data_IF_321597296801
#
_entry.id   IF_321597296801
#
_cell.length_a   1.000
_cell.length_b   1.000
_cell.length_c   1.000
_cell.angle_alpha   90.00
_cell.angle_beta   90.00
_cell.angle_gamma   90.00
#
_symmetry.space_group_name_H-M   'P 1'
#
loop_
_entity.id
_entity.type
_entity.pdbx_description
1 polymer ?
#
# COMPACT_ATOMS: atom_id res chain seq x y z
N UNK A 1 -3.02 -9.26 31.15
CA UNK A 1 -3.07 -7.95 30.29
C UNK A 1 -3.36 -6.37 31.18
N UNK A 2 -4.62 -7.09 32.01
CA UNK A 2 -5.48 -5.39 32.36
C UNK A 2 -4.65 -4.49 33.43
N UNK A 3 -3.80 -5.72 34.62
CA UNK A 3 -2.55 -4.87 35.29
C UNK A 3 -1.95 -4.20 34.50
N UNK A 4 -1.06 -4.18 33.92
CA UNK A 4 0.03 -3.65 32.88
C UNK A 4 -0.34 -2.34 32.45
N UNK A 5 -1.07 -2.53 31.70
CA UNK A 5 -2.23 -1.81 31.16
C UNK A 5 -2.55 -0.39 32.16
N UNK A 6 -3.24 -0.81 32.99
CA UNK A 6 -2.99 -0.03 34.40
C UNK A 6 -1.92 1.05 35.04
N UNK A 7 -1.02 -0.16 34.99
CA UNK A 7 0.42 0.27 35.41
C UNK A 7 1.05 1.94 34.51
N UNK A 8 1.10 1.36 32.95
CA UNK A 8 1.25 2.77 32.32
C UNK A 8 0.32 3.64 32.23
N UNK A 9 -0.33 4.21 32.98
CA UNK A 9 -1.48 5.13 32.73
C UNK A 9 -1.13 6.06 34.12
N UNK A 10 -0.04 5.52 34.90
CA UNK A 10 0.68 5.85 36.34
C UNK A 10 2.19 7.17 35.53
N UNK A 11 2.75 6.41 34.62
CA UNK A 11 3.85 7.07 33.97
C UNK A 11 3.22 8.44 33.38
N UNK A 12 4.50 9.25 33.62
CA UNK A 12 3.97 10.75 33.56
C UNK A 12 4.08 10.75 31.98
N UNK A 13 4.67 10.08 31.09
CA UNK A 13 4.48 10.23 29.34
C UNK A 13 2.72 9.90 29.35
N UNK A 14 2.02 8.88 30.09
CA UNK A 14 1.01 8.54 29.36
C UNK A 14 -0.04 9.61 30.30
N UNK A 15 0.13 10.07 31.29
CA UNK A 15 -0.88 10.91 31.69
C UNK A 15 -0.48 12.60 31.20
N UNK A 16 0.63 12.78 30.31
CA UNK A 16 0.83 13.96 28.82
C UNK A 16 -0.58 13.72 28.42
N UNK A 17 -0.34 12.58 27.74
CA UNK A 17 -0.74 11.57 26.00
C UNK A 17 -2.22 11.84 26.58
N UNK A 18 -2.42 11.25 27.27
CA UNK A 18 -3.93 11.30 28.18
C UNK A 18 -4.76 12.58 28.07
N UNK A 19 -3.85 13.77 28.97
CA UNK A 19 -4.27 15.40 29.13
C UNK A 19 -4.59 16.25 27.42
N UNK A 20 -3.54 15.67 27.00
CA UNK A 20 -3.81 15.93 25.44
C UNK A 20 -4.69 15.61 24.88
N UNK A 21 -5.05 14.74 25.10
CA UNK A 21 -6.07 13.42 24.04
C UNK A 21 -7.61 14.88 24.77
N UNK A 22 -7.33 14.27 26.30
CA UNK A 22 -8.78 15.34 26.71
C UNK A 22 -9.07 16.87 26.07
N UNK A 23 -7.67 17.72 25.95
CA UNK A 23 -7.91 18.96 25.37
C UNK A 23 -8.40 19.36 24.08
N UNK A 24 -7.91 17.75 23.59
CA UNK A 24 -8.35 17.76 21.97
C UNK A 24 -9.33 17.38 21.86
N UNK A 25 -10.61 16.50 22.34
CA UNK A 25 -11.63 16.42 22.56
C UNK A 25 -12.28 17.50 22.84
N UNK A 26 -12.42 18.40 23.88
CA UNK A 26 -12.59 19.72 24.43
C UNK A 26 -12.76 20.55 23.58
N UNK A 27 -11.76 20.78 23.10
CA UNK A 27 -11.89 21.60 21.26
C UNK A 27 -13.10 21.70 20.30
N UNK A 28 -12.75 19.82 20.14
CA UNK A 28 -13.21 19.69 18.37
C UNK A 28 -14.54 19.20 19.22
N UNK A 29 -15.14 18.47 20.15
CA UNK A 29 -16.15 17.79 20.43
C UNK A 29 -17.10 16.66 20.04
N UNK A 30 -16.67 16.23 18.70
CA UNK A 30 -17.29 14.47 17.94
C UNK A 30 -16.67 13.46 18.52
N UNK A 31 -17.96 12.79 18.10
CA UNK A 31 -17.75 11.29 18.48
C UNK A 31 -16.82 10.59 18.10
N UNK A 32 -16.26 10.90 16.92
CA UNK A 32 -15.60 10.28 16.12
C UNK A 32 -14.03 10.60 16.61
N UNK A 33 -13.64 12.11 16.91
CA UNK A 33 -12.78 12.58 17.37
C UNK A 33 -12.45 11.78 18.75
N UNK A 34 -13.59 11.48 19.70
CA UNK A 34 -13.19 10.57 20.69
C UNK A 34 -13.05 9.03 20.62
N UNK A 35 -13.35 8.61 19.22
CA UNK A 35 -13.21 7.04 19.50
C UNK A 35 -11.75 7.15 18.89
N UNK A 36 -11.26 7.59 17.66
CA UNK A 36 -9.92 7.81 17.17
C UNK A 36 -8.99 8.26 18.77
N UNK A 37 -9.39 8.88 19.52
CA UNK A 37 -8.07 9.56 20.40
C UNK A 37 -8.33 8.63 21.41
N UNK A 38 -9.52 7.61 21.54
CA UNK A 38 -9.36 6.04 22.39
C UNK A 38 -8.51 5.38 21.87
N UNK A 39 -8.89 4.96 20.37
CA UNK A 39 -7.89 3.78 20.50
C UNK A 39 -6.84 4.09 20.45
N UNK A 40 -6.09 5.18 20.11
CA UNK A 40 -4.69 5.70 19.93
C UNK A 40 -4.69 5.57 21.45
N UNK A 41 -4.94 6.08 22.19
CA UNK A 41 -4.80 5.73 23.71
C UNK A 41 -4.35 4.23 24.51
N UNK A 42 -5.30 3.46 23.28
CA UNK A 42 -5.64 1.76 23.99
C UNK A 42 -3.99 1.39 23.69
N UNK A 43 -3.56 1.77 22.23
CA UNK A 43 -2.77 0.96 21.50
C UNK A 43 -1.68 1.29 21.91
N UNK A 44 -1.16 2.95 22.81
CA UNK A 44 -0.08 3.39 23.45
C UNK A 44 0.48 2.68 24.80
N UNK A 45 -0.94 2.16 25.45
CA UNK A 45 -0.51 1.81 26.56
C UNK A 45 -0.17 0.36 26.23
N UNK A 46 -0.40 -0.40 25.13
CA UNK A 46 0.15 -1.60 24.75
C UNK A 46 1.61 -1.54 24.20
N UNK A 47 1.99 -0.41 24.00
CA UNK A 47 3.71 -0.15 23.64
C UNK A 47 4.48 0.07 25.25
N UNK A 48 5.11 -1.05 25.07
CA UNK A 48 6.06 -0.79 26.42
C UNK A 48 7.24 -0.02 26.89
N UNK A 49 8.04 0.13 24.95
CA UNK A 49 9.16 0.28 24.93
C UNK A 49 9.49 1.50 24.25
N UNK A 50 10.42 2.76 24.08
CA UNK A 50 10.44 3.70 23.76
C UNK A 50 10.67 3.02 21.76
N UNK A 51 9.77 3.09 21.10
CA UNK A 51 9.67 2.69 19.62
C UNK A 51 9.45 3.82 19.01
N UNK A 52 9.62 3.72 17.06
CA UNK A 52 8.96 4.48 16.88
C UNK A 52 6.82 4.88 16.94
N UNK A 53 6.96 3.69 17.01
CA UNK A 53 5.12 3.44 16.89
C UNK A 53 4.80 4.29 18.31
N UNK A 54 5.10 4.40 19.15
CA UNK A 54 4.97 5.37 20.58
C UNK A 54 5.26 6.52 20.42
N UNK A 55 6.38 7.10 19.40
CA UNK A 55 6.23 8.10 19.59
C UNK A 55 5.30 8.58 18.14
N UNK A 56 5.39 7.83 17.35
CA UNK A 56 4.08 8.10 16.33
C UNK A 56 2.80 8.72 16.73
N UNK A 57 2.57 7.63 17.52
CA UNK A 57 1.30 7.55 18.78
C UNK A 57 0.79 8.79 19.72
N UNK A 58 1.57 9.74 19.64
CA UNK A 58 1.99 10.76 20.53
C UNK A 58 1.68 11.61 20.26
N UNK A 59 2.23 11.68 18.79
CA UNK A 59 2.35 12.72 17.36
C UNK A 59 1.24 13.00 17.34
N UNK A 60 0.35 12.07 16.58
CA UNK A 60 -0.90 11.55 16.71
C UNK A 60 -1.88 11.93 17.38
N UNK A 61 -1.82 12.33 18.65
CA UNK A 61 -2.71 12.80 19.23
C UNK A 61 -2.84 14.50 19.32
N UNK A 62 -1.80 14.78 18.84
CA UNK A 62 -1.49 16.11 18.69
C UNK A 62 -1.71 16.77 17.27
N UNK A 63 -1.62 16.06 16.39
CA UNK A 63 -1.78 16.49 14.80
C UNK A 63 -3.40 16.26 14.72
N UNK A 64 -3.95 14.62 14.74
CA UNK A 64 -5.21 14.47 14.57
C UNK A 64 -6.50 15.65 14.93
N UNK A 65 -6.79 16.47 15.80
CA UNK A 65 -7.67 17.85 16.24
C UNK A 65 -7.51 18.67 15.44
N UNK A 66 -6.27 19.14 14.51
CA UNK A 66 -6.44 20.23 13.59
C UNK A 66 -6.91 19.77 12.04
N UNK A 67 -6.42 18.58 11.85
CA UNK A 67 -7.25 17.64 10.36
C UNK A 67 -9.16 17.52 10.50
N UNK A 68 -9.52 17.84 9.24
CA UNK A 68 -11.00 18.25 9.16
C UNK A 68 -10.98 16.55 8.71
N UNK A 69 -11.74 15.87 8.45
CA UNK A 69 -12.52 14.58 8.06
C UNK A 69 -11.43 13.78 6.36
N UNK A 70 -11.57 15.13 5.58
CA UNK A 70 -11.31 14.77 4.56
C UNK A 70 -10.00 14.26 4.17
N UNK A 71 -9.24 14.99 5.23
CA UNK A 71 -8.12 15.27 5.37
C UNK A 71 -7.47 13.91 6.05
N UNK A 72 -7.91 13.15 6.93
CA UNK A 72 -8.03 12.22 7.41
C UNK A 72 -7.85 11.09 6.71
N UNK A 73 -9.20 11.03 5.82
CA UNK A 73 -9.48 9.85 4.78
C UNK A 73 -8.38 10.11 3.54
N UNK A 74 -8.06 11.12 2.66
CA UNK A 74 -7.07 11.44 2.26
C UNK A 74 -5.33 10.85 2.68
N UNK A 75 -5.42 10.72 3.91
CA UNK A 75 -3.98 10.45 4.50
C UNK A 75 -4.32 8.87 4.81
N UNK A 76 -5.24 7.95 4.96
CA UNK A 76 -6.05 6.80 4.98
C UNK A 76 -5.53 6.71 3.37
N UNK A 77 -5.98 7.09 2.52
CA UNK A 77 -5.94 6.63 1.12
C UNK A 77 -3.94 6.74 0.76
N UNK A 78 -3.68 7.82 1.18
CA UNK A 78 -2.41 7.77 0.55
C UNK A 78 -1.54 6.31 1.06
N UNK A 79 -1.70 6.69 2.67
CA UNK A 79 -1.08 5.37 3.14
C UNK A 79 -1.32 4.06 2.50
N UNK A 80 -2.60 3.58 2.46
CA UNK A 80 -2.65 2.14 1.91
C UNK A 80 -2.30 2.38 0.65
N UNK A 81 -2.40 3.32 -0.49
CA UNK A 81 -1.85 3.31 -2.12
C UNK A 81 -0.40 2.85 -1.75
N UNK A 82 0.63 3.76 -0.70
CA UNK A 82 1.72 3.31 -1.07
C UNK A 82 2.62 2.18 0.08
N UNK A 83 1.78 1.54 0.99
CA UNK A 83 2.35 1.22 1.90
C UNK A 83 1.80 -0.20 2.44
N UNK A 84 0.59 -0.51 1.97
CA UNK A 84 -0.48 -1.45 2.09
C UNK A 84 0.01 -2.14 0.91
N UNK A 85 0.64 -3.79 1.42
CA UNK A 85 0.57 -4.65 0.03
C UNK A 85 0.30 -6.07 1.01
N UNK A 86 -0.84 -6.26 1.31
CA UNK A 86 -1.41 -7.78 1.67
C UNK A 86 -0.81 -8.83 1.16
N UNK A 87 -0.21 -9.52 1.79
CA UNK A 87 0.80 -10.48 1.26
C UNK A 87 -0.02 -11.81 0.61
N UNK A 88 -1.74 -11.55 0.59
CA UNK A 88 -2.22 -12.80 0.57
C UNK A 88 -3.07 -12.56 -0.90
N UNK A 89 -2.88 -12.02 -1.84
CA UNK A 89 -3.02 -11.40 -3.06
C UNK A 89 -2.13 -12.06 -3.98
N UNK A 90 -3.05 -13.19 -4.44
CA UNK A 90 -2.48 -13.88 -5.44
C UNK A 90 -2.76 -13.78 -7.01
N UNK A 91 -4.35 -13.73 -7.45
CA UNK A 91 -5.07 -13.47 -8.25
C UNK A 91 -6.05 -12.06 -7.98
N UNK A 92 -6.45 -11.95 -9.42
CA UNK A 92 -7.57 -10.79 -9.78
C UNK A 92 -8.69 -10.19 -8.91
N UNK A 93 -9.21 -11.66 -8.07
CA UNK A 93 -10.37 -11.30 -7.33
C UNK A 93 -10.10 -11.12 -6.04
N UNK A 94 -8.75 -11.58 -5.71
CA UNK A 94 -8.20 -11.09 -4.12
C UNK A 94 -7.87 -9.69 -4.56
N UNK A 95 -6.95 -9.40 -5.57
CA UNK A 95 -7.10 -7.88 -5.55
C UNK A 95 -7.91 -6.89 -5.92
N UNK A 96 -9.19 -7.44 -6.74
CA UNK A 96 -10.27 -6.87 -7.03
C UNK A 96 -10.57 -6.55 -5.31
N UNK A 97 -11.10 -7.67 -4.57
CA UNK A 97 -11.77 -7.35 -3.29
C UNK A 97 -10.72 -6.21 -2.56
N UNK A 98 -9.41 -6.47 -2.63
CA UNK A 98 -8.50 -5.89 -1.83
C UNK A 98 -9.02 -4.18 -1.96
N UNK A 99 -9.15 -4.10 -3.41
CA UNK A 99 -9.48 -2.61 -3.88
C UNK A 99 -10.57 -2.06 -3.67
N UNK A 100 -11.54 -2.81 -3.09
CA UNK A 100 -13.06 -2.17 -2.83
C UNK A 100 -13.09 -2.66 -1.40
N UNK A 101 -12.96 -3.17 -0.89
CA UNK A 101 -12.38 -3.64 0.89
C UNK A 101 -11.82 -1.84 1.62
N UNK A 102 -10.78 -1.27 1.05
CA UNK A 102 -10.10 -0.89 1.20
C UNK A 102 -9.90 1.08 0.33
N UNK A 103 -9.48 0.77 -0.97
CA UNK A 103 -9.23 2.11 -1.64
C UNK A 103 -10.78 2.93 -1.69
N UNK A 104 -11.44 1.95 -2.35
CA UNK A 104 -12.93 2.55 -2.74
C UNK A 104 -13.65 2.57 -1.57
N UNK A 105 -13.79 1.83 -0.13
CA UNK A 105 -14.25 2.17 0.62
C UNK A 105 -13.41 3.71 1.59
N UNK A 106 -12.69 4.03 1.24
CA UNK A 106 -11.87 4.82 1.93
C UNK A 106 -12.08 6.30 1.11
N UNK A 107 -12.38 6.12 -0.20
CA UNK A 107 -12.65 7.14 -1.12
C UNK A 107 -13.97 7.68 -0.81
N UNK A 108 -14.69 6.62 -0.85
CA UNK A 108 -16.69 7.15 -0.12
C UNK A 108 -16.91 7.90 1.05
N UNK A 109 -15.85 7.28 1.98
CA UNK A 109 -16.42 8.80 2.81
C UNK A 109 -15.66 10.76 2.41
N UNK A 110 -15.17 10.44 1.31
CA UNK A 110 -14.84 12.14 1.07
C UNK A 110 -13.43 11.99 1.35
N UNK A 111 -13.05 12.92 0.38
CA UNK A 111 -11.36 13.01 0.34
C UNK A 111 -11.15 14.55 0.09
N UNK A 112 -10.23 15.43 0.42
CA UNK A 112 -9.70 16.61 -0.35
C UNK A 112 -9.56 16.80 -1.49
N UNK A 113 -10.18 17.88 -2.04
CA UNK A 113 -9.90 18.35 -3.14
C UNK A 113 -9.68 19.62 -3.60
N UNK A 114 -9.13 20.49 -2.46
CA UNK A 114 -8.46 21.91 -2.23
C UNK A 114 -7.37 21.54 -2.16
N UNK A 115 -6.65 22.84 -3.16
CA UNK A 115 -5.21 22.78 -2.79
C UNK A 115 -5.23 23.08 -1.39
N UNK A 116 -5.83 24.04 -0.58
CA UNK A 116 -5.19 24.66 0.52
C UNK A 116 -5.63 23.78 1.88
N UNK A 117 -6.32 22.43 1.66
CA UNK A 117 -6.54 21.18 2.44
C UNK A 117 -4.67 20.36 2.73
N UNK A 118 -3.87 20.57 0.99
CA UNK A 118 -3.07 19.56 0.71
C UNK A 118 -1.78 20.78 1.41
N UNK A 119 -2.18 21.64 1.43
CA UNK A 119 -1.38 23.16 1.70
C UNK A 119 -0.93 22.74 3.46
N UNK A 120 -2.62 22.81 3.87
CA UNK A 120 -2.69 22.74 5.36
C UNK A 120 -2.29 20.99 5.92
N UNK A 121 -2.25 20.05 5.13
CA UNK A 121 -1.44 18.62 5.60
C UNK A 121 0.09 19.12 5.42
N UNK A 122 0.34 19.14 4.74
CA UNK A 122 2.03 19.69 4.68
C UNK A 122 2.47 20.76 5.64
N UNK A 123 1.79 22.01 5.78
CA UNK A 123 2.29 22.25 7.14
C UNK A 123 1.88 21.88 8.63
N UNK A 124 1.23 20.95 8.57
CA UNK A 124 0.84 19.91 9.64
C UNK A 124 1.82 19.02 9.75
N UNK A 125 2.64 19.00 8.84
CA UNK A 125 3.44 17.70 8.67
C UNK A 125 3.44 16.43 8.07
N UNK A 126 2.08 16.30 8.27
CA UNK A 126 1.13 14.87 7.39
C UNK A 126 1.98 14.02 6.00
N UNK A 127 2.16 14.97 5.30
CA UNK A 127 2.73 14.87 3.95
C UNK A 127 4.38 15.67 3.91
N UNK A 128 4.82 15.35 2.75
CA UNK A 128 5.91 16.15 2.39
C UNK A 128 5.49 15.73 0.29
N UNK A 129 5.42 17.61 -0.13
CA UNK A 129 4.99 17.51 -1.45
C UNK A 129 6.42 17.05 -2.27
N UNK A 130 6.11 16.00 -2.64
CA UNK A 130 7.23 15.89 -3.71
C UNK A 130 6.87 16.76 -5.24
N UNK A 131 8.57 16.85 -5.67
CA UNK A 131 8.42 17.50 -7.26
C UNK A 131 7.81 16.19 -8.24
N UNK A 132 8.45 15.24 -7.52
CA UNK A 132 8.43 13.79 -8.37
C UNK A 132 6.71 12.75 -7.70
N UNK A 133 5.74 13.04 -8.35
CA UNK A 133 5.07 11.98 -8.46
C UNK A 133 4.59 10.98 -8.95
N UNK A 134 4.32 9.83 -8.24
CA UNK A 134 4.08 8.15 -8.71
C UNK A 134 2.89 8.07 -9.05
N UNK A 135 2.67 7.96 -10.48
CA UNK A 135 1.21 7.39 -10.56
C UNK A 135 0.45 6.12 -9.72
N UNK A 136 -0.77 6.01 -9.38
CA UNK A 136 -1.22 5.47 -8.92
C UNK A 136 -0.94 3.82 -9.16
N UNK A 137 -1.21 3.76 -10.64
CA UNK A 137 -1.18 2.66 -11.83
C UNK A 137 0.34 2.19 -11.64
N UNK A 138 1.27 2.74 -11.81
CA UNK A 138 2.78 2.24 -11.42
C UNK A 138 3.20 2.17 -10.14
N UNK A 139 2.46 2.74 -9.33
CA UNK A 139 2.10 2.22 -7.32
C UNK A 139 1.96 0.96 -7.49
N UNK A 140 0.55 0.39 -7.85
CA UNK A 140 -0.13 -0.63 -7.80
C UNK A 140 0.77 -1.70 -8.57
N UNK A 141 1.15 -1.27 -9.82
CA UNK A 141 1.98 -2.56 -10.49
C UNK A 141 3.53 -2.76 -10.06
N UNK A 142 4.11 -2.19 -9.51
CA UNK A 142 5.11 -2.66 -8.95
C UNK A 142 4.81 -2.93 -7.57
N UNK A 143 3.50 -2.80 -6.75
CA UNK A 143 3.24 -3.83 -5.77
C UNK A 143 2.77 -5.30 -6.08
N UNK A 144 2.47 -5.24 -7.42
CA UNK A 144 1.59 -6.59 -7.35
C UNK A 144 2.21 -7.09 -8.98
N UNK A 145 2.71 -6.57 -9.79
CA UNK A 145 3.58 -7.01 -11.02
C UNK A 145 3.20 -8.17 -11.50
N UNK A 146 3.30 -9.43 -10.86
CA UNK A 146 2.32 -10.54 -11.60
C UNK A 146 0.85 -10.91 -11.65
N UNK A 147 0.48 -9.88 -11.10
CA UNK A 147 -0.87 -9.58 -11.86
C UNK A 147 -0.71 -8.82 -13.11
N UNK A 148 -0.01 -8.09 -13.46
CA UNK A 148 0.08 -7.46 -14.52
C UNK A 148 0.66 -7.77 -15.90
N UNK A 149 0.96 -9.06 -15.55
CA UNK A 149 2.07 -9.83 -16.98
C UNK A 149 1.64 -9.90 -18.17
N UNK A 150 2.29 -9.39 -19.58
CA UNK A 150 1.62 -9.48 -20.60
C UNK A 150 1.45 -10.85 -20.92
N UNK A 151 2.43 -12.10 -20.34
CA UNK A 151 2.65 -13.28 -20.84
C UNK A 151 3.42 -13.35 -21.92
N UNK A 152 4.17 -14.87 -22.27
CA UNK A 152 5.25 -15.49 -23.01
C UNK A 152 4.99 -16.64 -23.03
N UNK A 153 4.79 -16.74 -25.07
CA UNK A 153 5.05 -17.92 -25.85
C UNK A 153 5.55 -18.74 -25.36
N UNK A 154 5.63 -19.88 -25.26
CA UNK A 154 6.55 -21.12 -24.74
C UNK A 154 7.65 -20.83 -25.24
N UNK A 155 7.52 -20.55 -26.90
CA UNK A 155 8.37 -20.55 -27.84
C UNK A 155 9.59 -19.13 -27.62
N UNK A 156 9.25 -18.23 -27.01
CA UNK A 156 9.79 -17.47 -26.76
C UNK A 156 10.95 -17.12 -25.43
N UNK A 157 10.47 -18.18 -24.42
CA UNK A 157 11.56 -18.12 -23.82
C UNK A 157 12.63 -19.13 -24.10
N UNK A 158 14.00 -18.09 -22.72
CA UNK A 158 15.19 -18.49 -23.62
C UNK A 158 15.46 -19.88 -23.37
N UNK A 159 15.99 -20.19 -23.52
CA UNK A 159 16.83 -21.70 -23.82
C UNK A 159 18.43 -21.50 -22.96
N UNK A 160 18.74 -22.18 -22.53
CA UNK A 160 20.04 -22.68 -21.73
C UNK A 160 21.43 -22.71 -22.73
N UNK A 161 22.15 -22.80 -22.15
CA UNK A 161 23.83 -23.11 -23.40
C UNK A 161 22.98 -24.82 -24.13
N UNK A 162 22.45 -25.64 -23.13
CA UNK A 162 22.62 -27.22 -23.58
C UNK A 162 21.13 -26.70 -24.70
N UNK A 163 20.37 -26.06 -24.85
CA UNK A 163 19.71 -25.79 -25.50
C UNK A 163 17.76 -25.99 -24.74
N UNK A 164 18.07 -25.93 -23.57
CA UNK A 164 16.68 -26.73 -22.83
C UNK A 164 16.07 -25.13 -22.48
N UNK A 165 15.25 -25.38 -22.32
CA UNK A 165 14.11 -24.21 -22.49
C UNK A 165 14.18 -23.85 -20.71
N UNK A 166 14.30 -22.27 -20.50
CA UNK A 166 14.20 -21.77 -18.75
C UNK A 166 13.21 -22.41 -18.26
N UNK A 167 12.16 -22.66 -18.60
CA UNK A 167 10.23 -23.07 -18.27
C UNK A 167 10.33 -24.74 -17.72
N UNK A 168 11.69 -24.96 -18.34
CA UNK A 168 11.44 -26.95 -18.47
C UNK A 168 12.66 -27.19 -17.10
N UNK A 169 13.65 -26.53 -17.37
CA UNK A 169 14.88 -26.72 -16.30
C UNK A 169 14.64 -25.93 -14.98
N UNK A 170 13.41 -25.10 -14.66
CA UNK A 170 12.85 -24.25 -13.74
C UNK A 170 11.55 -24.16 -13.95
N UNK A 171 10.89 -25.32 -13.48
CA UNK A 171 9.34 -25.08 -13.65
C UNK A 171 8.58 -24.40 -12.82
N UNK A 172 9.14 -24.41 -11.24
CA UNK A 172 8.71 -23.80 -10.35
C UNK A 172 8.95 -22.27 -10.36
N UNK A 173 9.67 -22.09 -11.09
CA UNK A 173 9.61 -20.45 -11.23
C UNK A 173 8.83 -19.65 -12.61
N UNK A 174 7.52 -20.90 -13.41
CA UNK A 174 6.55 -20.47 -14.65
C UNK A 174 5.31 -21.05 -14.07
N UNK A 175 4.73 -20.07 -14.29
CA UNK A 175 2.88 -20.88 -14.31
C UNK A 175 2.31 -19.84 -15.36
N UNK A 176 0.56 -20.56 -15.38
CA UNK A 176 0.19 -20.19 -16.54
C UNK A 176 0.03 -18.14 -16.39
N UNK A 177 0.10 -17.74 -17.13
CA UNK A 177 -0.03 -16.32 -17.31
C UNK A 177 -1.83 -15.82 -16.90
N UNK A 178 -2.03 -15.20 -15.57
CA UNK A 178 -3.13 -14.69 -15.55
C UNK A 178 -3.88 -14.18 -16.58
N UNK A 179 -3.30 -12.64 -17.32
CA UNK A 179 -4.02 -12.14 -18.20
C UNK A 179 -4.39 -12.87 -19.40
N UNK A 180 -3.88 -14.32 -19.50
CA UNK A 180 -3.85 -14.77 -20.88
C UNK A 180 -3.28 -16.59 -20.87
N UNK A 181 -3.98 -17.35 -21.24
CA UNK A 181 -3.86 -18.86 -20.19
C UNK A 181 -3.64 -19.47 -21.38
N UNK A 182 -3.13 -18.89 -22.85
CA UNK A 182 -1.98 -19.67 -23.40
C UNK A 182 -1.03 -19.13 -23.40
N UNK A 183 -0.74 -18.56 -22.32
CA UNK A 183 1.07 -18.03 -22.30
C UNK A 183 1.13 -18.46 -20.89
N UNK A 184 2.25 -18.51 -20.37
CA UNK A 184 3.09 -18.62 -19.31
C UNK A 184 3.72 -17.20 -19.18
N UNK A 185 3.72 -17.41 -17.77
CA UNK A 185 4.80 -15.52 -16.90
C UNK A 185 5.27 -16.66 -15.84
N UNK A 186 6.39 -15.54 -15.45
CA UNK A 186 7.37 -15.87 -14.07
C UNK A 186 6.38 -15.93 -12.73
N UNK A 187 6.39 -17.01 -12.06
CA UNK A 187 5.05 -17.44 -10.99
C UNK A 187 5.57 -16.78 -9.68
N UNK A 188 5.06 -15.22 -9.44
CA UNK A 188 5.96 -14.22 -8.35
C UNK A 188 5.19 -13.11 -8.81
N UNK A 189 4.64 -12.32 -7.47
CA UNK A 189 3.93 -11.43 -7.55
C UNK A 189 4.59 -10.08 -7.94
N UNK A 190 5.76 -10.02 -7.24
CA UNK A 190 7.10 -8.92 -7.43
C UNK A 190 8.62 -9.44 -7.60
N UNK A 191 9.29 -8.21 -8.17
CA UNK A 191 10.85 -8.57 -8.07
C UNK A 191 11.47 -9.07 -6.91
N UNK A 192 11.08 -8.26 -6.01
CA UNK A 192 11.97 -8.81 -4.59
C UNK A 192 11.74 -9.98 -4.26
N UNK A 193 10.45 -10.91 -4.85
CA UNK A 193 9.99 -12.17 -4.20
C UNK A 193 10.70 -13.31 -5.58
N UNK A 194 11.08 -12.86 -6.63
CA UNK A 194 12.00 -13.51 -7.85
C UNK A 194 13.34 -13.22 -7.20
N UNK A 195 13.69 -12.50 -6.89
CA UNK A 195 15.28 -11.66 -6.47
C UNK A 195 15.11 -13.26 -5.08
N UNK A 196 14.37 -13.02 -4.08
CA UNK A 196 14.35 -14.31 -3.18
C UNK A 196 14.52 -15.91 -3.68
N UNK A 197 13.72 -15.94 -4.56
CA UNK A 197 13.53 -17.39 -5.14
C UNK A 197 15.01 -17.61 -5.72
N UNK A 198 15.03 -16.85 -6.64
CA UNK A 198 16.68 -17.33 -7.69
C UNK A 198 17.86 -16.95 -6.54
N UNK A 199 17.68 -15.92 -5.92
CA UNK A 199 19.26 -15.21 -5.27
C UNK A 199 20.08 -14.94 -6.68
N UNK A 200 21.07 -14.18 -5.87
CA UNK A 200 22.04 -13.23 -6.95
C UNK A 200 23.16 -13.96 -7.11
N UNK A 201 23.20 -15.40 -6.72
CA UNK A 201 24.04 -16.19 -7.97
C UNK A 201 23.54 -17.26 -8.50
N UNK A 202 22.50 -17.13 -8.55
CA UNK A 202 21.71 -17.74 -9.78
C UNK A 202 22.61 -17.98 -11.29
N UNK A 203 22.63 -18.73 -11.95
CA UNK A 203 23.31 -18.63 -13.54
C UNK A 203 22.81 -17.62 -14.02
N UNK A 204 21.11 -17.65 -14.33
CA UNK A 204 20.64 -16.63 -14.84
C UNK A 204 19.60 -15.90 -13.89
N UNK A 205 20.27 -15.78 -13.30
CA UNK A 205 19.61 -14.30 -12.35
C UNK A 205 19.51 -13.12 -12.88
N UNK A 206 19.98 -12.23 -13.93
CA UNK A 206 19.74 -10.80 -15.07
C UNK A 206 18.94 -11.70 -15.81
N UNK A 207 19.41 -12.72 -16.23
CA UNK A 207 17.77 -13.38 -17.58
C UNK A 207 16.46 -13.16 -17.07
N UNK A 208 16.62 -13.75 -15.85
CA UNK A 208 15.01 -14.27 -15.03
C UNK A 208 14.53 -12.64 -14.95
N UNK A 209 15.63 -11.63 -14.15
CA UNK A 209 14.97 -10.67 -13.82
C UNK A 209 14.67 -9.84 -15.09
N UNK A 210 15.32 -9.66 -16.34
CA UNK A 210 15.04 -8.92 -17.46
C UNK A 210 13.75 -9.66 -17.99
N UNK A 211 13.41 -10.43 -17.89
CA UNK A 211 12.22 -11.49 -18.49
C UNK A 211 11.21 -11.12 -17.48
N UNK A 212 11.30 -10.56 -16.42
CA UNK A 212 9.97 -10.10 -15.31
C UNK A 212 9.94 -9.34 -15.74
N UNK A 213 10.48 -8.16 -15.95
CA UNK A 213 10.01 -6.63 -16.24
C UNK A 213 10.39 -6.61 -17.47
N UNK A 214 11.07 -6.90 -18.61
CA UNK A 214 10.59 -6.81 -20.17
C UNK A 214 8.90 -6.94 -20.05
N UNK A 215 8.42 -8.15 -18.99
CA UNK A 215 7.04 -8.65 -19.52
C UNK A 215 5.97 -8.01 -18.31
N UNK A 216 5.87 -7.02 -17.57
CA UNK A 216 4.94 -6.06 -17.00
C UNK A 216 4.44 -5.03 -18.22
N UNK A 217 3.24 -4.88 -17.82
CA UNK A 217 2.36 -4.48 -19.01
C UNK A 217 2.97 -3.10 -18.49
N UNK A 218 2.29 -2.17 -19.84
CA UNK A 218 2.87 -0.87 -19.95
C UNK A 218 1.44 -0.12 -18.75
N UNK A 219 1.88 0.84 -18.23
CA UNK A 219 0.50 1.54 -17.14
C UNK A 219 -0.85 1.76 -17.78
N UNK A 220 -0.73 2.20 -19.15
CA UNK A 220 -2.16 2.50 -19.80
C UNK A 220 -2.85 0.41 -19.84
N UNK A 221 -2.22 -0.27 -20.40
CA UNK A 221 -2.94 -1.52 -20.23
C UNK A 221 -3.30 -1.79 -18.84
N UNK A 222 -2.48 -1.93 -17.88
CA UNK A 222 -2.43 -2.39 -16.49
C UNK A 222 -3.71 -1.25 -15.98
N UNK A 223 -3.78 0.17 -15.98
CA UNK A 223 -4.98 0.66 -15.91
C UNK A 223 -6.24 0.37 -16.48
N UNK A 224 -6.67 -0.24 -17.57
CA UNK A 224 -7.73 -0.35 -18.27
C UNK A 224 -8.08 -1.84 -17.59
N UNK A 225 -6.89 -3.06 -17.43
CA UNK A 225 -7.41 -3.82 -17.02
C UNK A 225 -7.75 -3.42 -15.10
N UNK A 226 -7.37 -3.12 -14.52
CA UNK A 226 -7.72 -2.54 -13.19
C UNK A 226 -9.15 -2.03 -13.31
N UNK A 227 -9.65 -0.78 -14.46
CA UNK A 227 -10.63 -0.17 -14.56
C UNK A 227 -11.88 -1.49 -14.86
N UNK A 228 -11.10 -2.40 -15.54
CA UNK A 228 -11.92 -3.09 -16.03
C UNK A 228 -12.66 -4.25 -14.68
N UNK A 229 -11.76 -4.64 -13.95
CA UNK A 229 -11.98 -5.28 -13.08
C UNK A 229 -12.82 -4.81 -11.74
N UNK A 230 -12.41 -3.34 -11.34
CA UNK A 230 -12.95 -2.57 -10.51
C UNK A 230 -13.54 -1.27 -11.33
N UNK A 231 -14.41 -1.22 -11.73
CA UNK A 231 -14.87 0.13 -12.75
C UNK A 231 -15.05 1.18 -12.00
N UNK A 232 -15.11 1.33 -10.42
CA UNK A 232 -15.02 2.83 -9.32
C UNK A 232 -13.21 2.94 -9.71
N UNK A 233 -12.64 2.50 -9.60
CA UNK A 233 -11.21 2.57 -9.26
C UNK A 233 -11.02 3.91 -10.78
N UNK A 234 -11.89 3.83 -11.43
CA UNK A 234 -11.63 5.53 -12.70
C UNK A 234 -11.76 6.81 -12.52
N UNK A 235 -12.69 6.81 -10.85
CA UNK A 235 -12.84 8.34 -9.83
C UNK A 235 -11.47 8.42 -9.06
N UNK A 236 -10.82 7.28 -8.65
CA UNK A 236 -9.65 7.27 -7.73
C UNK A 236 -8.42 7.71 -8.88
N UNK A 237 -8.50 7.03 -10.16
CA UNK A 237 -7.20 7.52 -10.79
C UNK A 237 -7.47 8.78 -11.42
N UNK A 238 -8.99 9.51 -11.74
CA UNK A 238 -9.09 10.67 -12.20
C UNK A 238 -8.82 11.88 -11.14
N UNK A 239 -8.84 11.61 -9.63
CA UNK A 239 -8.51 12.04 -8.69
C UNK A 239 -6.93 12.27 -8.39
N UNK A 240 -6.58 11.05 -8.50
CA UNK A 240 -5.02 11.40 -8.14
C UNK A 240 -4.04 11.52 -9.53
N UNK A 241 -4.56 12.18 -10.72
CA UNK A 241 -4.24 12.75 -11.49
C UNK A 241 -4.10 14.20 -11.50
N UNK A 242 -5.29 14.95 -11.02
CA UNK A 242 -5.49 16.25 -10.77
C UNK A 242 -4.51 16.37 -9.43
N UNK A 243 -4.44 15.54 -8.75
CA UNK A 243 -4.40 16.13 -7.10
C UNK A 243 -2.86 16.37 -6.91
N UNK A 244 -1.90 16.06 -8.33
CA UNK A 244 -0.47 15.95 -7.92
C UNK A 244 0.14 16.22 -9.26
#
# INVERSE_FOLDING_TARGET
PTYLALSEFKTPAMQLDYLEAQKAYIKVGTDELKELLSDILVKRVHEHSRSLLLIALGEAIQVIPKLVPSQMTTLALLFVAEHKSPRNINNHVDFSNFLRETMIEIFSHGISRKRSEFQHLSFTGCILQSPFSIGLVTTLERLYAGLFMKGMKKTDIPKTEDGVYLNILYPELFDVCRNDSEKIQIAVMDKTELEKKIGPKHKYYNMLIKMFEDNIMPDAEAKLLIETLVPEMKEIFAYWNESY
#
